data_IF_920228097671
#
_entry.id   IF_920228097671
#
_cell.length_a   1.000
_cell.length_b   1.000
_cell.length_c   1.000
_cell.angle_alpha   90.00
_cell.angle_beta   90.00
_cell.angle_gamma   90.00
#
_symmetry.space_group_name_H-M   'P 1'
#
loop_
_entity.id
_entity.type
_entity.pdbx_description
1 polymer ?
#
# COMPACT_ATOMS: atom_id res chain seq x y z
N UNK A 1 -14.29 -30.87 20.20
CA UNK A 1 -13.31 -30.20 20.10
C UNK A 1 -14.30 -29.27 20.84
N UNK A 2 -13.62 -28.09 21.75
CA UNK A 2 -14.35 -26.65 22.09
C UNK A 2 -13.79 -25.82 21.02
N UNK A 3 -14.70 -25.19 20.31
CA UNK A 3 -14.86 -24.00 19.22
C UNK A 3 -13.99 -23.09 20.06
N UNK A 4 -13.13 -22.86 20.02
CA UNK A 4 -12.08 -21.67 20.28
C UNK A 4 -12.84 -20.20 19.91
N UNK A 5 -13.50 -20.07 21.47
CA UNK A 5 -13.60 -18.45 20.63
C UNK A 5 -12.70 -17.18 20.39
N UNK A 6 -13.42 -17.15 18.95
CA UNK A 6 -12.30 -15.95 17.97
C UNK A 6 -12.52 -14.56 18.77
N UNK A 7 -11.32 -14.14 19.41
CA UNK A 7 -11.45 -12.90 19.89
C UNK A 7 -11.51 -11.22 18.51
N UNK A 8 -13.04 -11.40 18.69
CA UNK A 8 -12.53 -10.07 17.74
C UNK A 8 -11.80 -9.03 17.94
N UNK A 9 -11.15 -8.36 17.13
CA UNK A 9 -10.59 -7.59 17.27
C UNK A 9 -11.63 -6.50 17.76
N UNK A 10 -10.97 -5.27 18.27
CA UNK A 10 -11.69 -3.80 18.56
C UNK A 10 -12.15 -3.38 17.42
N UNK A 11 -11.83 -3.19 15.88
CA UNK A 11 -12.36 -2.79 14.69
C UNK A 11 -13.65 -4.01 14.58
N UNK A 12 -13.67 -5.19 14.77
CA UNK A 12 -14.08 -5.76 14.10
C UNK A 12 -15.74 -5.46 15.13
N UNK A 13 -16.04 -5.01 16.44
CA UNK A 13 -16.79 -5.02 17.43
C UNK A 13 -17.52 -3.70 17.05
N UNK A 14 -16.41 -2.80 16.45
CA UNK A 14 -16.70 -1.15 15.99
C UNK A 14 -17.51 -1.20 14.80
N UNK A 15 -17.54 -2.26 14.15
CA UNK A 15 -18.00 -2.09 12.12
C UNK A 15 -19.33 -3.41 12.56
N UNK A 16 -19.13 -3.99 13.36
CA UNK A 16 -20.78 -4.64 13.89
C UNK A 16 -21.95 -4.35 14.45
N UNK A 17 -21.40 -2.89 15.56
CA UNK A 17 -22.17 -1.85 15.98
C UNK A 17 -22.68 -0.61 14.98
N UNK A 18 -22.39 -0.73 13.63
CA UNK A 18 -22.42 0.31 12.80
C UNK A 18 -23.59 0.66 12.09
N UNK A 19 -25.21 0.33 12.51
CA UNK A 19 -26.12 0.90 12.69
C UNK A 19 -26.40 2.32 12.74
N UNK A 20 -26.01 2.90 13.82
CA UNK A 20 -25.90 4.20 14.30
C UNK A 20 -25.32 5.31 14.08
N UNK A 21 -24.12 4.88 13.49
CA UNK A 21 -23.21 6.03 13.19
C UNK A 21 -23.60 7.25 12.43
N UNK A 22 -23.97 8.52 12.99
CA UNK A 22 -23.97 9.72 11.32
C UNK A 22 -22.89 9.73 11.19
N UNK A 23 -22.60 9.48 9.78
CA UNK A 23 -21.59 9.80 8.86
C UNK A 23 -21.08 11.38 8.94
N UNK A 24 -19.65 11.41 9.16
CA UNK A 24 -19.67 12.56 9.36
C UNK A 24 -19.83 13.89 7.89
N UNK A 25 -20.14 14.87 8.93
CA UNK A 25 -20.44 15.99 8.25
C UNK A 25 -19.56 16.53 6.55
N UNK A 26 -20.45 17.12 5.81
CA UNK A 26 -19.38 17.06 4.55
C UNK A 26 -18.06 18.11 4.53
N UNK A 27 -18.46 19.53 5.49
CA UNK A 27 -17.84 20.17 5.79
C UNK A 27 -16.25 19.92 6.87
N UNK A 28 -16.60 19.03 7.70
CA UNK A 28 -16.02 18.22 8.00
C UNK A 28 -14.79 17.05 7.40
N UNK A 29 -15.41 16.48 6.85
CA UNK A 29 -14.97 15.40 6.14
C UNK A 29 -13.52 16.34 5.25
N UNK A 30 -14.33 17.48 4.49
CA UNK A 30 -13.63 18.09 3.71
C UNK A 30 -11.94 18.93 4.33
N UNK A 31 -12.17 18.95 5.83
CA UNK A 31 -11.60 19.48 6.16
C UNK A 31 -10.24 19.08 7.33
N UNK A 32 -10.87 17.11 7.28
CA UNK A 32 -10.14 16.45 7.69
C UNK A 32 -9.42 15.68 6.48
N UNK A 33 -9.86 15.83 4.80
CA UNK A 33 -9.30 15.26 4.12
C UNK A 33 -8.43 16.43 3.19
N UNK A 34 -8.43 17.61 3.53
CA UNK A 34 -7.37 18.65 3.62
C UNK A 34 -6.70 18.64 4.84
N UNK A 35 -6.38 18.14 5.65
CA UNK A 35 -5.37 18.30 6.50
C UNK A 35 -4.48 17.12 5.69
N UNK A 36 -5.35 15.75 5.41
CA UNK A 36 -4.62 14.78 5.11
C UNK A 36 -3.95 14.71 4.02
N UNK A 37 -4.42 15.46 3.17
CA UNK A 37 -3.73 15.90 1.60
C UNK A 37 -2.37 16.65 1.67
N UNK A 38 -2.93 17.90 2.35
CA UNK A 38 -1.99 18.64 3.18
C UNK A 38 -0.69 18.49 3.42
N UNK A 39 -0.73 17.13 4.18
CA UNK A 39 0.62 16.37 4.69
C UNK A 39 1.48 15.59 3.81
N UNK A 40 2.65 16.31 3.89
CA UNK A 40 4.09 15.98 2.45
C UNK A 40 3.46 14.30 3.62
N UNK A 41 3.43 13.32 2.50
CA UNK A 41 3.59 11.47 3.01
C UNK A 41 5.12 11.58 2.42
N UNK A 42 6.16 11.24 3.41
CA UNK A 42 7.53 10.75 3.60
C UNK A 42 8.02 9.66 2.70
N UNK A 43 7.18 8.68 2.22
CA UNK A 43 7.28 7.73 1.43
C UNK A 43 6.61 8.07 0.13
N UNK A 44 6.44 9.16 -0.23
CA UNK A 44 5.49 9.44 -1.72
C UNK A 44 6.21 8.97 -2.86
N UNK A 45 7.79 9.21 -2.58
CA UNK A 45 8.47 8.96 -3.66
C UNK A 45 8.93 7.68 -3.52
N UNK A 46 9.40 7.09 -2.59
CA UNK A 46 9.02 5.16 -2.62
C UNK A 46 7.95 4.77 -3.03
N UNK A 47 6.64 5.19 -2.71
CA UNK A 47 5.39 4.69 -3.67
C UNK A 47 5.23 4.80 -5.26
N UNK A 48 5.68 6.42 -5.34
CA UNK A 48 6.02 6.47 -6.60
C UNK A 48 6.32 5.36 -7.59
N UNK A 49 8.15 5.00 -6.58
CA UNK A 49 9.06 4.52 -7.39
C UNK A 49 8.08 3.10 -7.92
N UNK A 50 7.76 2.63 -6.60
CA UNK A 50 7.55 0.98 -6.16
C UNK A 50 6.64 0.92 -7.58
N UNK A 51 5.36 1.91 -7.58
CA UNK A 51 3.84 1.34 -8.41
C UNK A 51 4.62 2.06 -9.96
N UNK A 52 5.54 2.36 -10.34
CA UNK A 52 6.21 2.22 -11.17
C UNK A 52 6.82 0.80 -11.80
N UNK A 53 7.12 0.15 -11.18
CA UNK A 53 8.02 -0.71 -11.30
C UNK A 53 6.98 -2.32 -11.07
N UNK A 54 5.85 -2.20 -10.10
CA UNK A 54 4.69 -3.16 -10.15
C UNK A 54 3.04 -2.93 -11.26
N UNK A 55 3.65 -3.19 -12.45
CA UNK A 55 3.29 -2.62 -13.71
C UNK A 55 1.67 -3.46 -13.61
N UNK A 56 1.78 -4.72 -12.82
CA UNK A 56 0.65 -5.59 -12.19
C UNK A 56 -0.41 -5.21 -11.34
N UNK A 57 0.20 -3.93 -10.31
CA UNK A 57 -0.22 -4.11 -9.22
C UNK A 57 -0.53 -4.80 -8.03
N UNK A 58 0.31 -5.59 -7.87
CA UNK A 58 0.30 -6.75 -7.22
C UNK A 58 0.24 -6.70 -6.09
N UNK A 59 0.87 -5.38 -5.31
CA UNK A 59 1.72 -4.99 -4.08
C UNK A 59 2.86 -5.48 -3.73
N UNK A 60 3.53 -6.67 -4.96
CA UNK A 60 4.65 -7.21 -4.56
C UNK A 60 5.56 -6.95 -6.06
N UNK A 61 6.38 -6.60 -6.22
CA UNK A 61 7.54 -6.61 -7.39
C UNK A 61 7.68 -8.52 -8.06
N UNK A 62 7.52 -8.69 -8.91
CA UNK A 62 8.04 -10.36 -9.03
C UNK A 62 9.46 -10.17 -9.91
N UNK A 63 10.78 -11.01 -9.42
CA UNK A 63 11.61 -10.99 -10.09
C UNK A 63 11.86 -10.92 -12.05
N UNK A 64 10.71 -11.30 -12.93
CA UNK A 64 10.76 -11.42 -13.97
C UNK A 64 10.40 -9.88 -14.12
N UNK A 65 9.48 -9.09 -13.56
CA UNK A 65 9.34 -7.85 -13.44
C UNK A 65 10.29 -6.75 -13.73
N UNK A 66 10.60 -7.01 -12.26
CA UNK A 66 12.29 -6.36 -11.95
C UNK A 66 13.33 -6.15 -12.88
N UNK A 67 13.62 -7.46 -13.37
CA UNK A 67 14.53 -7.69 -14.46
C UNK A 67 14.38 -7.27 -15.50
N UNK A 68 13.13 -7.40 -16.34
CA UNK A 68 12.51 -6.51 -17.79
C UNK A 68 12.42 -5.32 -17.47
N UNK A 69 12.38 -4.38 -16.27
CA UNK A 69 12.50 -2.77 -15.95
C UNK A 69 13.73 -2.57 -16.19
N UNK A 70 14.53 -3.03 -15.40
CA UNK A 70 16.53 -2.97 -15.37
C UNK A 70 16.82 -3.45 -16.26
N UNK A 71 16.63 -4.03 -17.36
CA UNK A 71 17.09 -3.91 -18.88
C UNK A 71 16.64 -2.77 -19.84
N UNK A 72 15.27 -2.09 -19.51
CA UNK A 72 14.31 -0.80 -19.86
C UNK A 72 15.25 0.01 -19.55
N UNK A 73 15.51 0.28 -18.25
CA UNK A 73 15.58 1.86 -17.28
C UNK A 73 17.57 1.95 -17.10
N UNK A 74 18.22 0.74 -17.22
CA UNK A 74 19.54 0.57 -17.02
C UNK A 74 20.68 -0.77 -17.39
N UNK A 75 20.16 -0.76 -19.19
CA UNK A 75 20.74 -1.73 -19.54
C UNK A 75 22.13 -1.93 -19.67
N UNK A 76 22.83 -1.33 -18.92
CA UNK A 76 23.95 -0.97 -18.90
C UNK A 76 23.91 -1.79 -17.38
N UNK A 77 23.92 -1.94 -16.51
CA UNK A 77 23.82 -3.06 -15.38
C UNK A 77 24.01 -4.47 -15.46
N UNK A 78 24.77 -5.10 -14.91
CA UNK A 78 25.29 -6.74 -15.26
C UNK A 78 23.98 -7.30 -14.62
N UNK A 79 23.43 -8.40 -15.05
CA UNK A 79 22.43 -9.24 -14.73
C UNK A 79 22.64 -9.50 -13.45
N UNK A 80 23.93 -9.54 -12.96
CA UNK A 80 24.07 -10.17 -11.48
C UNK A 80 23.90 -9.27 -10.42
N UNK A 81 24.01 -7.74 -10.57
CA UNK A 81 23.94 -6.17 -9.62
C UNK A 81 22.46 -6.59 -9.78
N UNK A 82 21.32 -6.67 -10.88
CA UNK A 82 20.17 -6.39 -10.55
C UNK A 82 19.88 -7.72 -9.95
N UNK A 83 20.09 -9.15 -10.06
CA UNK A 83 20.11 -9.96 -9.14
C UNK A 83 20.16 -9.69 -7.32
N UNK A 84 21.20 -9.38 -7.37
CA UNK A 84 21.76 -8.77 -5.75
C UNK A 84 20.99 -8.11 -5.15
N UNK A 85 20.41 -6.81 -5.71
CA UNK A 85 19.69 -5.93 -5.91
C UNK A 85 18.19 -6.35 -5.61
N UNK A 86 17.79 -7.46 -6.00
CA UNK A 86 16.51 -8.16 -5.56
C UNK A 86 16.59 -8.98 -4.33
N UNK A 87 16.52 -8.74 -2.94
CA UNK A 87 16.37 -8.64 -1.85
C UNK A 87 15.13 -10.37 -1.44
#
# INVERSE_FOLDING_TARGET
MPRGKMELSKTDILMENGADCPGVPLEWFVSLMGRKMSAEDPYEKTRQIFSAFDVHCHAFLKLDDFKSIFKRVAPHLLERTVLEGFW
#
